data_IF_174529341516
#
_entry.id   IF_174529341516
#
_cell.length_a   1.000
_cell.length_b   1.000
_cell.length_c   1.000
_cell.angle_alpha   90.00
_cell.angle_beta   90.00
_cell.angle_gamma   90.00
#
_symmetry.space_group_name_H-M   'P 1'
#
loop_
_entity.id
_entity.type
_entity.pdbx_description
1 polymer ?
#
# COMPACT_ATOMS: atom_id res chain seq x y z
N UNK A 1 12.33 -25.27 24.48
CA UNK A 1 11.30 -25.94 23.50
C UNK A 1 9.76 -24.78 23.57
N UNK A 2 10.02 -23.61 24.54
CA UNK A 2 9.13 -22.74 24.37
C UNK A 2 8.72 -21.50 23.62
N UNK A 3 10.08 -21.25 22.84
CA UNK A 3 10.37 -19.94 21.58
C UNK A 3 9.80 -19.83 20.38
N UNK A 4 9.51 -21.67 19.83
CA UNK A 4 9.18 -21.85 18.89
C UNK A 4 7.40 -21.39 18.64
N UNK A 5 7.06 -20.91 19.29
CA UNK A 5 5.41 -20.13 19.43
C UNK A 5 5.55 -18.47 19.76
N UNK A 6 6.48 -17.74 19.56
CA UNK A 6 6.46 -16.84 19.82
C UNK A 6 6.73 -16.26 18.64
N UNK A 7 5.73 -14.57 17.79
CA UNK A 7 5.95 -14.04 16.73
C UNK A 7 5.67 -12.41 17.85
N UNK A 8 7.11 -12.03 16.78
CA UNK A 8 6.88 -10.07 16.39
C UNK A 8 5.66 -9.75 15.59
N UNK A 9 4.83 -8.93 16.81
CA UNK A 9 3.46 -8.39 16.09
C UNK A 9 4.03 -6.83 16.44
N UNK A 10 2.48 -5.81 16.65
CA UNK A 10 2.35 -4.52 16.60
C UNK A 10 3.39 -3.64 16.23
N UNK A 11 4.33 -2.65 16.62
CA UNK A 11 4.77 -2.03 16.35
C UNK A 11 6.77 -2.51 16.09
N UNK A 12 6.86 -3.77 16.58
CA UNK A 12 8.18 -4.80 16.26
C UNK A 12 7.79 -5.53 15.45
N UNK A 13 6.54 -5.41 14.99
CA UNK A 13 6.66 -6.18 13.54
C UNK A 13 6.78 -5.44 12.24
N UNK A 14 5.96 -4.34 12.33
CA UNK A 14 6.25 -3.16 11.70
C UNK A 14 7.66 -2.63 11.48
N UNK A 15 8.52 -2.53 12.31
CA UNK A 15 9.97 -2.60 12.20
C UNK A 15 10.86 -3.03 11.05
N UNK A 16 10.30 -4.70 11.86
CA UNK A 16 11.20 -5.48 10.54
C UNK A 16 10.57 -5.48 9.57
N UNK A 17 9.44 -5.88 9.20
CA UNK A 17 9.17 -5.39 7.80
C UNK A 17 9.44 -4.56 6.70
N UNK A 18 9.54 -3.06 7.60
CA UNK A 18 10.33 -2.01 7.45
C UNK A 18 11.89 -1.93 6.92
N UNK A 19 12.71 -3.23 7.91
CA UNK A 19 14.00 -2.53 7.93
C UNK A 19 14.23 -1.82 8.82
N UNK A 20 13.47 -1.14 10.01
CA UNK A 20 14.16 -0.37 10.70
C UNK A 20 14.98 -0.71 12.08
N UNK A 21 15.50 0.08 12.75
CA UNK A 21 16.34 -0.22 13.86
C UNK A 21 14.95 -0.39 15.07
N UNK A 22 14.99 -1.81 15.69
CA UNK A 22 13.76 -2.42 16.37
C UNK A 22 14.09 -1.29 17.87
N UNK A 23 12.51 -1.23 18.11
CA UNK A 23 12.61 -0.04 19.36
C UNK A 23 12.13 -1.11 20.62
N UNK A 24 12.70 -0.79 21.73
CA UNK A 24 11.87 -1.70 23.14
C UNK A 24 10.91 -0.84 23.88
N UNK A 25 10.07 -1.45 24.42
CA UNK A 25 10.14 -3.15 24.45
C UNK A 25 9.33 -3.47 23.54
N UNK A 26 10.19 -4.98 22.88
CA UNK A 26 9.93 -5.47 21.87
C UNK A 26 8.65 -5.98 21.84
N UNK A 27 7.76 -6.20 21.14
CA UNK A 27 6.18 -6.41 21.19
C UNK A 27 6.00 -7.79 20.26
N UNK A 28 5.32 -9.26 21.10
CA UNK A 28 5.39 -10.20 20.39
C UNK A 28 3.89 -10.82 20.65
N UNK A 29 3.57 -12.04 20.37
CA UNK A 29 2.20 -12.92 20.66
C UNK A 29 2.83 -14.32 20.62
N UNK A 30 1.58 -14.89 21.84
CA UNK A 30 2.55 -15.99 22.09
C UNK A 30 1.44 -16.94 22.33
N UNK A 31 2.03 -18.30 23.16
CA UNK A 31 0.51 -18.93 24.10
C UNK A 31 0.59 -18.45 25.43
N UNK A 32 1.49 -17.77 26.12
CA UNK A 32 1.05 -17.17 27.58
C UNK A 32 1.61 -15.54 27.60
N UNK A 33 0.73 -14.62 28.31
CA UNK A 33 1.25 -13.37 28.74
C UNK A 33 2.49 -13.63 29.34
N UNK A 34 3.88 -12.70 28.94
CA UNK A 34 4.99 -12.40 29.32
C UNK A 34 5.04 -10.68 29.53
N UNK A 35 5.56 -10.30 30.58
CA UNK A 35 6.26 -8.50 30.47
C UNK A 35 7.56 -8.56 31.04
N UNK A 36 8.83 -8.06 30.64
CA UNK A 36 9.75 -7.58 31.26
C UNK A 36 10.32 -6.30 30.55
N UNK A 37 10.91 -5.66 31.32
CA UNK A 37 11.74 -4.33 30.55
C UNK A 37 11.95 -4.31 29.09
N UNK A 38 12.36 -5.32 28.65
CA UNK A 38 13.07 -5.10 27.28
C UNK A 38 11.98 -6.08 26.42
N UNK A 39 10.46 -6.59 26.37
CA UNK A 39 9.84 -6.94 26.09
C UNK A 39 8.38 -6.97 26.34
N UNK A 40 7.25 -7.71 25.70
CA UNK A 40 5.91 -7.65 26.01
C UNK A 40 5.42 -8.61 25.37
N UNK A 41 4.98 -9.71 25.51
CA UNK A 41 4.43 -11.37 24.79
C UNK A 41 3.17 -10.98 25.39
N UNK A 42 1.57 -10.86 24.55
CA UNK A 42 0.63 -10.52 24.96
C UNK A 42 -0.01 -12.57 24.46
N UNK A 43 -1.07 -13.19 25.00
CA UNK A 43 -1.79 -14.15 24.74
C UNK A 43 -2.18 -14.20 23.52
N UNK A 44 -1.89 -14.86 22.47
CA UNK A 44 -2.59 -15.18 21.09
C UNK A 44 -2.65 -16.98 21.00
N UNK A 45 -3.64 -17.04 20.22
CA UNK A 45 -4.18 -18.11 19.26
C UNK A 45 -3.77 -18.04 17.90
N UNK A 46 -3.03 -17.10 17.80
CA UNK A 46 -2.56 -16.77 16.08
C UNK A 46 -1.83 -17.82 15.77
N UNK A 47 -2.49 -18.17 14.23
CA UNK A 47 -1.55 -19.47 13.36
C UNK A 47 -1.04 -18.72 12.08
N UNK A 48 -1.36 -17.26 11.75
CA UNK A 48 -0.81 -16.51 11.10
C UNK A 48 0.45 -16.14 10.59
N UNK A 49 1.42 -16.82 10.30
CA UNK A 49 2.81 -16.28 10.52
C UNK A 49 3.63 -16.50 9.82
N UNK A 50 4.46 -15.54 9.50
CA UNK A 50 5.62 -14.94 7.89
C UNK A 50 7.22 -15.18 9.12
N UNK A 51 7.89 -15.59 8.14
CA UNK A 51 9.81 -15.09 8.21
C UNK A 51 10.11 -14.25 7.83
N UNK A 52 10.59 -13.05 8.29
CA UNK A 52 11.10 -12.08 7.51
C UNK A 52 12.80 -11.64 8.00
N UNK A 53 13.89 -12.19 7.66
CA UNK A 53 14.92 -12.55 7.60
C UNK A 53 14.91 -13.90 8.91
N UNK A 54 14.43 -14.63 8.60
CA UNK A 54 14.41 -15.46 9.83
C UNK A 54 13.82 -15.26 11.01
N UNK A 55 13.09 -14.30 11.31
CA UNK A 55 12.51 -13.93 12.50
C UNK A 55 10.70 -14.61 12.26
N UNK A 56 10.14 -14.75 13.37
CA UNK A 56 9.02 -15.17 13.15
C UNK A 56 8.09 -13.90 13.61
N UNK A 57 7.17 -13.97 12.77
CA UNK A 57 6.32 -12.57 12.54
C UNK A 57 4.96 -12.73 12.07
N UNK A 58 3.85 -11.72 12.52
CA UNK A 58 2.38 -11.93 12.45
C UNK A 58 2.19 -11.62 10.92
N UNK A 59 1.19 -12.34 10.27
CA UNK A 59 0.90 -11.48 9.09
C UNK A 59 1.01 -9.55 9.18
N UNK A 60 1.30 -9.21 8.12
CA UNK A 60 1.20 -7.88 8.39
C UNK A 60 -0.13 -7.22 8.57
N UNK A 61 -1.27 -7.67 8.21
CA UNK A 61 -2.84 -6.97 8.57
C UNK A 61 -3.03 -7.21 10.16
N UNK A 62 -1.88 -8.16 10.58
CA UNK A 62 -2.61 -8.80 12.09
C UNK A 62 -1.50 -7.91 13.07
N UNK A 63 -0.57 -7.31 12.47
CA UNK A 63 0.33 -6.34 12.98
C UNK A 63 -0.47 -5.17 13.43
N UNK A 64 -0.96 -4.89 11.70
CA UNK A 64 -1.33 -4.01 11.88
C UNK A 64 -2.46 -3.22 12.55
N UNK A 65 -3.23 -4.20 12.61
CA UNK A 65 -4.33 -4.62 13.53
C UNK A 65 -3.74 -3.41 15.00
N UNK A 66 -2.95 -4.31 15.90
CA UNK A 66 -2.10 -3.47 17.26
C UNK A 66 -1.39 -2.42 17.16
N UNK A 67 -1.17 -1.73 16.15
CA UNK A 67 -1.36 -0.34 15.43
C UNK A 67 -1.74 0.84 14.98
N UNK A 68 -3.01 0.30 14.48
CA UNK A 68 -3.71 0.94 13.89
C UNK A 68 -3.55 2.07 13.08
N UNK A 69 -3.30 3.47 13.41
CA UNK A 69 -3.25 4.64 12.16
C UNK A 69 -1.85 4.64 11.97
N UNK A 70 -0.71 4.10 12.94
CA UNK A 70 0.74 3.92 12.48
C UNK A 70 0.76 3.29 11.56
N UNK A 71 -0.25 2.34 11.29
CA UNK A 71 0.50 1.02 10.01
C UNK A 71 0.63 1.53 8.74
N UNK A 72 -0.04 3.01 8.16
CA UNK A 72 0.09 2.80 7.01
C UNK A 72 1.35 2.43 6.02
N UNK A 73 2.44 2.81 6.62
CA UNK A 73 3.48 2.51 6.14
C UNK A 73 3.77 0.95 5.73
N UNK A 74 3.33 -0.01 6.74
CA UNK A 74 3.48 -1.15 6.70
C UNK A 74 2.52 -1.67 5.53
N UNK A 75 1.41 -1.04 5.49
CA UNK A 75 -0.04 -1.39 5.09
C UNK A 75 0.83 -1.17 3.00
N UNK A 76 1.04 0.46 3.09
CA UNK A 76 1.71 0.41 1.94
C UNK A 76 3.09 -0.19 0.99
N UNK A 77 3.93 -0.61 1.65
CA UNK A 77 4.97 -1.31 1.33
C UNK A 77 4.73 -2.50 1.11
N UNK A 78 3.95 -3.28 1.68
CA UNK A 78 2.99 -4.83 2.32
C UNK A 78 2.45 -5.21 0.75
N UNK A 79 1.45 -3.99 0.60
CA UNK A 79 0.26 -4.35 -0.57
C UNK A 79 0.49 -3.63 -1.39
N UNK A 80 1.69 -3.10 -2.05
CA UNK A 80 2.30 -2.37 -3.20
C UNK A 80 1.75 -3.14 -4.18
N UNK A 81 1.88 -2.40 -5.53
CA UNK A 81 1.99 -2.86 -6.65
C UNK A 81 0.80 -3.73 -7.46
N UNK A 82 0.37 -4.48 -8.24
CA UNK A 82 -0.38 -4.76 -9.26
C UNK A 82 -1.70 -5.71 -8.12
N UNK A 83 -0.93 -6.58 -7.59
CA UNK A 83 -1.41 -7.70 -7.09
C UNK A 83 -1.47 -7.52 -5.11
N UNK A 84 -1.35 -6.07 -4.83
CA UNK A 84 -1.08 -5.55 -3.91
C UNK A 84 -2.48 -5.14 -3.35
N UNK A 85 -3.82 -4.90 -3.91
CA UNK A 85 -5.10 -5.45 -3.54
C UNK A 85 -5.79 -6.43 -3.03
N UNK A 86 -5.67 -7.50 -4.36
CA UNK A 86 -6.03 -8.73 -3.90
C UNK A 86 -4.97 -9.86 -2.95
N UNK A 87 -3.64 -8.75 -2.30
CA UNK A 87 -3.38 -9.79 -0.86
C UNK A 87 -3.95 -9.24 -0.02
N UNK A 88 -4.02 -7.82 -0.23
CA UNK A 88 -4.60 -7.51 0.92
C UNK A 88 -6.59 -8.02 1.00
N UNK A 89 -6.79 -8.14 0.34
CA UNK A 89 -8.38 -8.80 0.52
C UNK A 89 -8.51 -9.99 0.65
N UNK A 90 -7.64 -10.71 0.46
CA UNK A 90 -7.19 -11.94 0.86
C UNK A 90 -6.84 -12.12 2.41
N UNK A 91 -5.97 -11.53 2.89
CA UNK A 91 -5.37 -11.24 4.50
C UNK A 91 -7.12 -10.41 5.83
N UNK A 92 -7.64 -10.15 4.39
CA UNK A 92 -9.04 -9.41 5.21
C UNK A 92 -9.47 -11.23 5.59
N UNK A 93 -9.99 -11.60 4.47
CA UNK A 93 -11.34 -12.61 4.70
C UNK A 93 -10.44 -13.65 5.23
N UNK A 94 -9.50 -13.77 5.86
CA UNK A 94 -9.00 -14.57 7.13
C UNK A 94 -8.53 -13.63 8.19
N UNK A 95 -9.51 -12.87 8.93
CA UNK A 95 -9.54 -11.91 9.87
C UNK A 95 -11.54 -11.87 10.42
N UNK A 96 -11.62 -12.82 11.38
CA UNK A 96 -12.77 -12.30 11.56
C UNK A 96 -13.41 -11.11 11.57
N UNK A 97 -12.94 -9.87 12.22
CA UNK A 97 -13.35 -8.53 12.17
C UNK A 97 -11.72 -7.69 11.73
N UNK A 98 -12.34 -6.93 11.30
CA UNK A 98 -11.40 -5.66 11.15
C UNK A 98 -12.08 -4.94 11.74
N UNK A 99 -11.27 -4.21 12.78
CA UNK A 99 -11.47 -2.78 13.96
C UNK A 99 -11.46 -1.72 12.87
N UNK A 100 -12.51 -0.56 13.48
CA UNK A 100 -12.76 0.63 12.51
C UNK A 100 -11.56 1.18 12.33
N UNK A 101 -10.44 1.90 13.57
CA UNK A 101 -9.85 2.78 12.83
C UNK A 101 -8.47 2.00 11.60
N UNK A 102 -8.43 0.67 11.66
CA UNK A 102 -7.59 0.02 10.63
C UNK A 102 -8.20 0.18 9.60
N UNK A 103 -9.58 0.34 9.30
CA UNK A 103 -10.64 0.26 8.32
C UNK A 103 -10.28 1.45 7.03
N UNK A 104 -10.08 2.62 8.69
CA UNK A 104 -10.31 4.08 8.06
C UNK A 104 -8.74 4.07 7.58
N UNK A 105 -7.49 3.48 8.59
CA UNK A 105 -6.77 3.16 7.87
C UNK A 105 -6.16 2.95 6.68
N UNK A 106 -6.93 1.69 6.04
CA UNK A 106 -6.61 1.04 5.02
C UNK A 106 -7.55 1.90 3.66
N UNK A 107 -8.19 2.38 3.99
CA UNK A 107 -9.16 3.12 3.07
C UNK A 107 -8.47 4.50 2.66
N UNK A 108 -7.62 4.94 3.47
CA UNK A 108 -6.79 6.21 3.07
C UNK A 108 -5.15 5.89 2.71
N UNK A 109 -4.61 4.43 3.02
CA UNK A 109 -3.90 4.01 2.11
C UNK A 109 -4.14 4.11 0.93
N UNK A 110 -2.24 4.48 0.47
CA UNK A 110 -2.27 4.00 -0.99
C UNK A 110 -2.23 2.83 -1.50
N UNK A 111 -3.05 1.62 -1.19
CA UNK A 111 -2.92 0.22 -1.13
C UNK A 111 -2.52 -0.07 -3.45
N UNK A 112 -2.00 -1.00 -3.86
CA UNK A 112 -1.84 -0.57 -5.17
C UNK A 112 -0.26 0.04 -5.35
N UNK A 113 -0.55 0.98 -4.93
CA UNK A 113 0.62 2.04 -5.68
C UNK A 113 2.14 1.46 -5.84
N UNK A 114 2.70 1.72 -6.86
CA UNK A 114 4.00 1.22 -7.15
C UNK A 114 5.10 2.12 -6.58
N UNK A 115 5.10 3.35 -7.10
CA UNK A 115 6.21 4.48 -6.65
C UNK A 115 6.30 5.85 -6.08
N UNK A 116 7.04 5.97 -5.34
CA UNK A 116 6.50 6.98 -4.44
C UNK A 116 5.99 8.24 -4.83
N UNK A 117 5.93 8.76 -6.17
CA UNK A 117 5.44 9.80 -5.98
C UNK A 117 3.46 9.13 -6.73
N UNK A 118 3.41 7.95 -6.78
CA UNK A 118 2.05 7.44 -7.30
C UNK A 118 1.60 7.77 -5.40
N UNK A 119 2.14 6.77 -4.29
CA UNK A 119 1.76 6.71 -3.10
C UNK A 119 1.39 8.00 -2.56
N UNK A 120 1.94 9.22 -2.94
CA UNK A 120 2.19 10.87 -2.75
C UNK A 120 0.91 11.27 -3.48
N UNK A 121 0.58 11.09 -4.70
CA UNK A 121 -0.65 11.70 -5.67
C UNK A 121 -1.95 10.80 -4.36
N UNK A 122 -1.90 9.54 -4.59
CA UNK A 122 -2.97 9.01 -3.93
C UNK A 122 -3.44 9.06 -2.76
N UNK A 123 -2.35 9.35 -1.94
CA UNK A 123 -2.93 9.75 -0.25
C UNK A 123 -3.05 11.19 -0.36
N UNK A 124 -2.97 12.17 -0.98
CA UNK A 124 -3.46 13.93 -0.72
C UNK A 124 -5.09 13.23 -1.75
N UNK A 125 -5.10 12.81 -2.85
CA UNK A 125 -6.31 12.20 -3.59
C UNK A 125 -7.69 12.05 -2.00
N UNK A 126 -7.02 11.15 -1.47
CA UNK A 126 -7.46 9.90 -0.15
C UNK A 126 -8.13 10.93 0.90
N UNK A 127 -7.05 12.36 0.89
CA UNK A 127 -6.93 12.89 2.00
C UNK A 127 -8.36 14.38 1.93
N UNK A 128 -8.38 14.08 0.47
CA UNK A 128 -9.38 14.90 -0.53
C UNK A 128 -11.14 14.49 -0.42
N UNK A 129 -11.21 13.07 -0.26
CA UNK A 129 -12.23 12.19 -0.09
C UNK A 129 -12.39 11.76 -1.90
N UNK A 130 -11.43 11.76 -2.57
CA UNK A 130 -11.49 11.56 -3.66
C UNK A 130 -10.52 9.95 -3.48
N UNK A 131 -10.96 8.96 -3.65
CA UNK A 131 -10.61 7.28 -3.87
C UNK A 131 -10.25 6.32 -5.03
N UNK A 132 -8.82 6.61 -5.74
CA UNK A 132 -8.59 6.03 -6.75
C UNK A 132 -8.54 4.59 -6.50
N UNK A 133 -8.44 4.08 -7.67
CA UNK A 133 -8.35 2.51 -7.87
C UNK A 133 -7.12 2.83 -8.47
N UNK A 134 -5.99 1.72 -7.82
CA UNK A 134 -4.37 1.18 -8.36
C UNK A 134 -4.36 0.15 -9.54
N UNK A 135 -3.53 0.18 -9.83
CA UNK A 135 -2.86 -0.58 -11.22
C UNK A 135 -4.44 -1.43 -11.99
N UNK A 136 -5.28 -0.20 -12.50
CA UNK A 136 -6.50 -0.68 -13.54
C UNK A 136 -5.86 -1.41 -15.19
N UNK A 137 -6.66 -2.25 -15.28
CA UNK A 137 -6.55 -2.81 -16.92
C UNK A 137 -7.60 -2.39 -17.53
N UNK A 138 -7.90 -1.51 -18.46
CA UNK A 138 -8.55 -0.68 -19.72
C UNK A 138 -7.88 -1.35 -20.82
N UNK A 139 -8.94 -1.92 -21.67
CA UNK A 139 -8.35 -2.20 -22.92
C UNK A 139 -6.79 -3.07 -23.10
N UNK A 140 -6.47 -4.25 -22.36
CA UNK A 140 -5.33 -4.57 -22.26
C UNK A 140 -4.36 -3.91 -21.65
N UNK A 141 -4.24 -2.89 -21.35
CA UNK A 141 -3.03 -1.84 -20.80
C UNK A 141 -3.01 -1.52 -19.45
N UNK A 142 -2.46 -1.64 -18.44
CA UNK A 142 -2.22 -1.27 -17.15
C UNK A 142 -2.06 0.39 -17.42
N UNK A 143 -3.18 0.98 -16.21
CA UNK A 143 -2.99 2.56 -15.75
C UNK A 143 -2.38 2.17 -14.48
N UNK A 144 -1.76 3.24 -13.99
CA UNK A 144 -1.23 3.45 -12.47
C UNK A 144 -2.89 4.15 -11.49
N UNK A 145 -3.48 4.84 -11.95
CA UNK A 145 -4.90 5.25 -11.04
C UNK A 145 -6.16 5.12 -12.29
N UNK A 146 -7.13 4.96 -11.37
CA UNK A 146 -8.74 5.19 -11.79
C UNK A 146 -9.39 5.81 -10.96
N UNK A 147 -10.12 7.16 -11.52
CA UNK A 147 -11.12 7.53 -10.98
C UNK A 147 -12.46 8.27 -11.37
N UNK A 148 -13.52 7.10 -11.48
CA UNK A 148 -14.44 7.04 -12.61
C UNK A 148 -13.82 6.99 -13.74
N UNK A 149 -14.05 7.91 -14.96
CA UNK A 149 -13.82 7.80 -16.53
C UNK A 149 -12.49 8.59 -16.89
N UNK A 150 -11.71 9.02 -15.53
CA UNK A 150 -10.45 9.26 -15.68
C UNK A 150 -9.51 8.18 -15.13
N UNK A 151 -8.29 8.41 -16.03
CA UNK A 151 -7.28 7.95 -16.20
C UNK A 151 -5.66 8.42 -15.87
N UNK A 152 -5.63 8.43 -14.94
CA UNK A 152 -3.94 8.65 -14.83
C UNK A 152 -2.69 8.07 -14.50
N UNK A 153 -1.62 8.44 -15.22
CA UNK A 153 -0.37 7.68 -15.15
C UNK A 153 0.45 8.81 -14.09
N UNK A 154 1.64 8.28 -13.89
CA UNK A 154 2.51 8.92 -13.32
C UNK A 154 4.13 8.15 -13.90
N UNK A 155 4.43 9.03 -14.93
CA UNK A 155 5.79 8.60 -15.36
C UNK A 155 7.27 8.59 -14.72
N UNK A 156 7.99 7.29 -14.85
CA UNK A 156 8.96 7.96 -13.95
C UNK A 156 10.43 8.24 -14.78
N UNK A 157 11.16 8.55 -14.27
CA UNK A 157 12.63 9.66 -15.27
C UNK A 157 13.08 8.87 -16.46
N UNK A 158 12.88 7.17 -16.74
CA UNK A 158 13.76 6.54 -16.98
C UNK A 158 13.04 6.58 -18.94
N UNK A 159 11.69 7.17 -18.84
CA UNK A 159 10.61 7.45 -20.12
C UNK A 159 11.34 7.67 -21.50
N UNK A 160 12.62 8.49 -21.41
CA UNK A 160 12.96 9.39 -22.80
C UNK A 160 13.93 8.58 -23.77
N UNK A 161 13.92 7.40 -24.04
CA UNK A 161 14.97 6.71 -24.78
C UNK A 161 14.79 5.80 -25.85
N UNK A 162 13.37 5.14 -25.86
CA UNK A 162 13.37 3.93 -27.69
C UNK A 162 12.08 4.64 -27.69
N UNK A 163 12.37 4.49 -29.82
CA UNK A 163 10.77 4.71 -30.21
C UNK A 163 9.77 3.99 -30.56
N UNK A 164 10.35 2.49 -29.70
CA UNK A 164 9.62 1.32 -29.87
C UNK A 164 8.14 1.69 -28.37
N UNK A 165 9.03 2.65 -27.15
CA UNK A 165 7.74 2.47 -26.63
C UNK A 165 7.07 4.38 -26.75
N UNK A 166 7.57 4.88 -27.69
CA UNK A 166 6.59 5.68 -28.17
C UNK A 166 5.24 5.35 -28.75
N UNK A 167 5.23 4.21 -29.83
CA UNK A 167 4.60 3.89 -30.18
C UNK A 167 3.45 3.05 -29.49
N UNK A 168 3.73 1.56 -28.45
CA UNK A 168 3.54 1.41 -27.48
C UNK A 168 2.62 2.42 -26.70
N UNK A 169 2.90 3.41 -26.35
CA UNK A 169 1.84 4.66 -25.42
C UNK A 169 1.55 5.20 -26.06
N UNK A 170 1.46 5.70 -27.25
CA UNK A 170 0.26 6.02 -28.19
C UNK A 170 -0.77 4.95 -28.48
N UNK A 171 -0.32 3.79 -28.38
CA UNK A 171 -1.96 2.78 -28.46
C UNK A 171 -2.21 3.06 -27.11
N UNK A 172 -1.66 2.57 -26.18
CA UNK A 172 -2.63 2.90 -24.93
C UNK A 172 -3.17 3.49 -24.31
N UNK A 173 -2.99 5.02 -25.02
CA UNK A 173 -3.49 6.20 -25.15
C UNK A 173 -4.89 6.31 -25.76
N UNK A 174 -4.67 5.76 -26.97
CA UNK A 174 -5.97 5.90 -28.11
C UNK A 174 -6.85 4.68 -27.45
N UNK A 175 -6.47 3.37 -27.24
CA UNK A 175 -7.16 2.59 -26.77
C UNK A 175 -7.97 2.90 -25.48
N UNK A 176 -7.54 3.90 -24.31
CA UNK A 176 -8.24 4.37 -23.23
C UNK A 176 -9.31 5.22 -23.78
N UNK A 177 -8.95 5.95 -25.04
CA UNK A 177 -10.03 7.05 -25.10
C UNK A 177 -11.31 6.50 -25.90
N UNK A 178 -10.85 5.38 -27.17
CA UNK A 178 -11.73 4.45 -27.61
C UNK A 178 -12.76 3.74 -26.82
N UNK A 179 -12.50 4.09 -25.01
CA UNK A 179 -13.22 3.06 -24.36
C UNK A 179 -13.56 3.89 -23.46
N UNK A 180 -13.50 5.31 -23.90
CA UNK A 180 -14.33 6.72 -23.47
C UNK A 180 -13.60 7.13 -22.19
N UNK A 181 -12.40 7.24 -21.87
CA UNK A 181 -11.92 7.45 -20.86
C UNK A 181 -10.94 9.02 -21.19
N UNK A 182 -10.62 9.72 -20.18
CA UNK A 182 -9.66 10.57 -20.45
C UNK A 182 -8.87 10.45 -19.67
N UNK A 183 -7.33 10.74 -20.03
CA UNK A 183 -6.06 10.19 -19.69
C UNK A 183 -4.88 11.44 -19.06
N UNK A 184 -4.88 11.78 -17.96
CA UNK A 184 -4.04 12.82 -17.52
C UNK A 184 -2.74 12.04 -17.20
N UNK A 185 -1.59 12.30 -17.74
CA UNK A 185 -0.05 12.25 -17.32
C UNK A 185 0.86 13.28 -16.69
N UNK A 186 1.04 13.15 -15.42
CA UNK A 186 2.16 13.45 -14.83
C UNK A 186 3.54 12.51 -14.46
N UNK A 187 4.55 13.69 -14.52
CA UNK A 187 5.73 12.98 -13.99
C UNK A 187 5.83 13.03 -12.78
N UNK A 188 7.14 12.16 -12.41
CA UNK A 188 7.19 12.49 -11.10
C UNK A 188 7.87 13.54 -10.66
N UNK A 189 8.26 14.64 -10.89
CA UNK A 189 8.49 16.21 -11.01
C UNK A 189 7.35 16.73 -10.22
N UNK A 190 5.78 17.04 -11.20
CA UNK A 190 5.16 17.16 -11.38
C UNK A 190 4.22 16.81 -9.92
N UNK A 191 4.45 15.29 -9.71
CA UNK A 191 4.07 15.41 -8.45
C UNK A 191 4.56 15.85 -7.11
N UNK A 192 6.28 15.68 -7.08
CA UNK A 192 7.08 16.03 -6.12
C UNK A 192 7.36 17.27 -5.98
N UNK A 193 6.77 18.66 -6.54
CA UNK A 193 6.99 19.97 -6.62
C UNK A 193 5.62 20.71 -7.01
N UNK A 194 4.84 20.35 -7.52
CA UNK A 194 3.76 20.33 -8.40
C UNK A 194 2.51 19.92 -7.88
N UNK A 195 2.44 19.19 -6.69
CA UNK A 195 1.45 18.19 -6.60
C UNK A 195 -0.32 18.95 -6.36
N UNK A 196 -0.30 20.33 -5.61
CA UNK A 196 -1.30 21.04 -5.57
C UNK A 196 -1.99 21.46 -7.08
N UNK A 197 -1.19 21.48 -8.09
CA UNK A 197 -1.40 21.64 -9.75
C UNK A 197 -2.08 20.55 -9.75
N UNK A 198 -1.54 19.15 -9.84
CA UNK A 198 -1.67 18.05 -10.12
C UNK A 198 -3.28 17.63 -9.85
N UNK A 199 -3.57 17.88 -8.24
CA UNK A 199 -4.71 17.92 -7.95
C UNK A 199 -5.83 18.77 -8.31
N UNK A 200 -5.31 20.10 -8.75
CA UNK A 200 -6.66 20.64 -9.00
C UNK A 200 -6.83 20.73 -10.71
N UNK A 201 -5.81 19.94 -11.45
CA UNK A 201 -6.05 19.56 -12.72
C UNK A 201 -7.04 18.68 -12.65
N UNK A 202 -6.60 17.09 -11.93
CA UNK A 202 -7.85 16.07 -11.67
C UNK A 202 -8.96 16.06 -10.83
N UNK A 203 -9.60 17.36 -10.28
CA UNK A 203 -10.48 17.51 -9.80
C UNK A 203 -10.90 18.04 -10.79
N UNK A 204 -10.61 19.10 -11.72
CA UNK A 204 -11.43 19.98 -12.96
C UNK A 204 -11.67 18.70 -13.89
N UNK A 205 -11.27 17.72 -14.20
CA UNK A 205 -11.33 16.82 -14.83
C UNK A 205 -12.68 15.59 -14.34
N UNK A 206 -12.63 15.44 -13.46
CA UNK A 206 -13.38 14.20 -12.86
C UNK A 206 -14.85 14.71 -12.62
#
# INVERSE_FOLDING_TARGET
HGLSRIHFTGKTAQEIYLGRQLTFPLEAEGPRTLKGKSFRVSHSRLRATHKVNGLPVVQPLWAARKISRACRPLLEKHYRGKHGPGRLERDRRRMRRVPKPLKDTIRHSAIGADSPPERTLSRQLRAEGIFPEHNVLIAGYRFDLRIGRLLVEVDGWEYHKHSVAFQADRSKQNAAVAHGYTVLRFTADDINYHLSEAILLIKATI
#
